data_IF_814092876678
#
_entry.id   IF_814092876678
#
_cell.length_a   1.000
_cell.length_b   1.000
_cell.length_c   1.000
_cell.angle_alpha   90.00
_cell.angle_beta   90.00
_cell.angle_gamma   90.00
#
_symmetry.space_group_name_H-M   'P 1'
#
loop_
_entity.id
_entity.type
_entity.pdbx_description
1 polymer ?
#
# COMPACT_ATOMS: atom_id res chain seq x y z
N UNK A 1 10.67 5.96 -0.45
CA UNK A 1 9.53 5.70 -1.01
C UNK A 1 9.39 6.79 -1.70
N UNK A 2 8.96 6.97 -3.02
CA UNK A 2 8.23 7.97 -3.82
C UNK A 2 6.91 7.62 -4.11
N UNK A 3 6.32 9.34 -3.38
CA UNK A 3 4.78 9.39 -3.34
C UNK A 3 4.49 10.15 -4.43
N UNK A 4 3.32 10.16 -5.02
CA UNK A 4 2.44 10.82 -5.87
C UNK A 4 1.50 10.88 -6.48
N UNK A 5 0.14 11.67 -5.97
CA UNK A 5 -0.91 11.60 -6.05
C UNK A 5 -1.96 9.77 -5.57
N UNK A 6 -1.27 9.46 -4.52
CA UNK A 6 -1.34 8.55 -3.96
C UNK A 6 -0.56 7.29 -4.12
N UNK A 7 -0.24 7.21 -5.49
CA UNK A 7 0.66 6.30 -6.26
C UNK A 7 2.26 6.35 -5.10
N UNK A 8 2.31 5.15 -4.96
CA UNK A 8 3.52 4.94 -4.38
C UNK A 8 4.87 4.01 -5.25
N UNK A 9 5.84 4.75 -5.39
CA UNK A 9 7.05 3.95 -6.09
C UNK A 9 7.82 3.25 -5.13
N UNK A 10 8.58 2.25 -5.19
CA UNK A 10 9.82 1.64 -4.64
C UNK A 10 10.88 1.63 -5.11
N UNK A 11 11.73 1.38 -4.99
CA UNK A 11 13.16 1.92 -5.47
C UNK A 11 14.11 1.24 -5.45
N UNK A 12 14.86 0.51 -6.34
CA UNK A 12 16.48 -0.10 -6.05
C UNK A 12 17.54 0.69 -6.84
N UNK A 13 18.54 0.22 -6.35
CA UNK A 13 19.94 0.53 -7.72
C UNK A 13 20.02 -0.78 -8.29
N UNK A 14 20.58 -0.41 -9.40
CA UNK A 14 20.65 -1.38 -10.35
C UNK A 14 22.27 -1.26 -10.89
N UNK A 15 23.42 -1.53 -10.10
CA UNK A 15 24.46 -1.65 -10.06
C UNK A 15 24.79 -2.15 -11.60
N UNK A 16 24.25 -3.36 -12.09
CA UNK A 16 24.42 -3.20 -13.37
C UNK A 16 24.34 -2.66 -14.41
N UNK A 17 23.66 -1.46 -14.66
CA UNK A 17 23.46 -0.93 -15.32
C UNK A 17 23.35 0.85 -14.97
N UNK A 18 23.69 1.06 -14.05
CA UNK A 18 24.37 2.14 -13.25
C UNK A 18 23.07 2.93 -13.37
N UNK A 19 22.23 2.27 -13.04
CA UNK A 19 20.55 3.46 -12.83
C UNK A 19 19.75 2.68 -11.48
N UNK A 20 18.60 3.84 -11.57
CA UNK A 20 17.81 3.04 -10.45
C UNK A 20 16.61 2.71 -11.00
N UNK A 21 16.08 1.69 -10.79
CA UNK A 21 14.94 1.25 -11.25
C UNK A 21 13.67 1.46 -10.25
N UNK A 22 12.46 1.54 -10.39
CA UNK A 22 11.26 1.09 -9.11
C UNK A 22 10.04 1.20 -10.15
N UNK A 23 9.53 0.65 -9.24
CA UNK A 23 7.94 0.07 -9.65
C UNK A 23 6.99 0.46 -8.25
N UNK A 24 5.87 0.76 -9.47
CA UNK A 24 4.62 1.60 -8.25
C UNK A 24 3.90 0.20 -7.83
N UNK A 25 4.02 0.38 -6.40
CA UNK A 25 3.40 -0.62 -5.42
C UNK A 25 1.80 -1.06 -5.39
N UNK A 26 1.07 -1.91 -4.81
CA UNK A 26 0.10 -2.70 -4.66
C UNK A 26 -1.05 -1.88 -5.63
N UNK A 27 -0.70 -1.96 -6.69
CA UNK A 27 -1.93 -2.25 -7.79
C UNK A 27 -1.57 -3.65 -8.58
N UNK A 28 -2.70 -3.97 -9.50
CA UNK A 28 -2.89 -4.98 -10.08
C UNK A 28 -1.75 -4.89 -11.52
N UNK A 29 -1.87 -3.57 -11.90
CA UNK A 29 -0.94 -3.14 -13.30
C UNK A 29 0.31 -3.14 -12.95
N UNK A 30 1.29 -3.46 -13.74
CA UNK A 30 2.90 -3.34 -13.82
C UNK A 30 3.15 -2.18 -14.33
N UNK A 31 3.81 -1.30 -13.50
CA UNK A 31 4.01 -0.04 -14.11
C UNK A 31 5.72 0.66 -13.06
N UNK A 32 6.37 0.75 -13.90
CA UNK A 32 7.83 0.65 -13.74
C UNK A 32 8.62 1.96 -14.22
N UNK A 33 9.25 2.32 -13.58
CA UNK A 33 10.02 3.90 -14.26
C UNK A 33 11.28 3.29 -13.99
N UNK A 34 12.55 4.53 -14.51
CA UNK A 34 13.87 4.51 -14.30
C UNK A 34 14.76 5.77 -14.23
N UNK A 35 15.80 5.98 -14.04
CA UNK A 35 16.54 7.05 -14.16
C UNK A 35 18.06 7.21 -13.62
N UNK A 36 18.93 7.61 -14.30
CA UNK A 36 20.38 7.81 -13.44
C UNK A 36 20.56 8.93 -12.34
N UNK A 37 19.62 9.47 -12.48
CA UNK A 37 20.10 10.69 -10.84
C UNK A 37 18.58 10.59 -10.49
N UNK A 38 18.91 10.97 -8.84
CA UNK A 38 17.26 10.92 -8.83
C UNK A 38 16.35 12.15 -9.16
N UNK A 39 16.75 12.84 -9.52
CA UNK A 39 15.88 13.81 -10.51
C UNK A 39 15.40 13.52 -11.43
N UNK A 40 16.03 12.45 -12.51
CA UNK A 40 14.97 11.61 -13.15
C UNK A 40 14.30 10.45 -12.72
N UNK A 41 14.85 10.13 -12.01
CA UNK A 41 13.92 8.98 -11.42
C UNK A 41 12.68 9.40 -10.89
N UNK A 42 12.55 10.72 -10.07
CA UNK A 42 11.18 11.55 -9.77
C UNK A 42 9.89 11.84 -10.76
N UNK A 43 11.33 12.56 -11.72
CA UNK A 43 10.63 12.78 -13.02
C UNK A 43 9.81 11.82 -13.67
N UNK A 44 10.45 10.76 -13.93
CA UNK A 44 9.85 9.51 -14.42
C UNK A 44 8.74 8.71 -13.74
N UNK A 45 8.86 8.62 -12.32
CA UNK A 45 7.87 8.23 -11.65
C UNK A 45 7.12 8.86 -11.57
N UNK A 46 6.83 9.99 -11.73
CA UNK A 46 5.47 10.83 -11.95
C UNK A 46 5.28 10.77 -13.36
N UNK A 47 5.62 10.78 -14.46
CA UNK A 47 4.93 10.77 -15.67
C UNK A 47 4.62 9.39 -16.09
N UNK A 48 5.24 8.47 -14.95
CA UNK A 48 4.39 6.88 -15.19
C UNK A 48 3.30 6.64 -14.97
N UNK A 49 3.12 7.09 -14.04
CA UNK A 49 1.67 7.33 -12.79
C UNK A 49 0.64 8.39 -13.63
N UNK A 50 1.25 9.62 -14.06
CA UNK A 50 0.13 10.75 -14.94
C UNK A 50 -0.33 9.70 -16.57
N UNK A 51 0.60 8.97 -16.70
CA UNK A 51 0.83 7.88 -18.11
C UNK A 51 -0.54 6.76 -18.23
N UNK A 52 -0.31 6.76 -17.07
CA UNK A 52 -1.48 5.50 -16.12
C UNK A 52 -2.79 5.90 -15.86
N UNK A 53 -2.76 7.28 -15.44
CA UNK A 53 -4.12 7.62 -14.90
C UNK A 53 -4.54 7.95 -16.42
N UNK A 54 -3.70 8.49 -17.55
CA UNK A 54 -4.19 9.35 -18.40
C UNK A 54 -5.03 7.94 -19.76
N UNK A 55 -3.96 7.09 -19.49
CA UNK A 55 -4.47 5.68 -19.98
C UNK A 55 -5.79 4.90 -20.09
N UNK A 56 -5.80 5.14 -18.19
CA UNK A 56 -7.41 4.65 -17.72
C UNK A 56 -8.18 5.41 -18.61
N UNK A 57 -8.14 6.58 -18.18
CA UNK A 57 -9.31 7.72 -18.49
C UNK A 57 -10.02 7.83 -20.25
N UNK A 58 -8.35 7.19 -20.39
CA UNK A 58 -8.97 7.16 -22.42
C UNK A 58 -9.43 5.87 -22.79
N UNK A 59 -9.71 4.80 -22.18
CA UNK A 59 -10.11 3.46 -22.40
C UNK A 59 -11.25 3.54 -21.36
N UNK A 60 -11.83 4.38 -20.54
CA UNK A 60 -12.92 4.50 -20.02
C UNK A 60 -12.99 3.49 -18.25
N UNK A 61 -11.92 3.49 -18.43
CA UNK A 61 -11.62 2.32 -17.03
C UNK A 61 -10.95 2.95 -15.96
N UNK A 62 -11.22 2.13 -14.66
CA UNK A 62 -10.80 2.65 -13.05
C UNK A 62 -9.79 2.65 -13.10
N UNK A 63 -8.64 3.47 -12.93
CA UNK A 63 -7.56 3.02 -12.30
C UNK A 63 -7.43 2.57 -10.84
N UNK A 64 -6.63 1.17 -10.93
CA UNK A 64 -6.39 0.95 -9.72
C UNK A 64 -5.63 2.07 -8.15
N UNK A 65 -6.36 1.71 -6.99
CA UNK A 65 -5.98 2.87 -6.16
C UNK A 65 -5.59 2.04 -5.18
N UNK A 66 -3.95 2.05 -4.55
CA UNK A 66 -3.29 1.49 -3.83
C UNK A 66 -3.40 0.70 -2.72
N UNK A 67 -4.46 2.37 -1.82
CA UNK A 67 -4.69 1.96 -0.64
C UNK A 67 -6.37 2.66 -0.51
N UNK A 68 -6.99 1.52 -1.15
CA UNK A 68 -8.81 1.56 -1.25
C UNK A 68 -9.78 1.11 0.28
N UNK A 69 -8.87 1.10 0.84
CA UNK A 69 -9.61 0.62 2.25
C UNK A 69 -9.87 -1.23 2.49
N UNK A 70 -9.54 -1.46 1.09
CA UNK A 70 -10.13 -3.20 0.97
C UNK A 70 -9.13 -4.03 0.89
N UNK A 71 -9.20 -5.03 1.01
CA UNK A 71 -7.73 -6.09 1.33
C UNK A 71 -8.60 -7.03 2.09
N UNK A 72 -7.52 -8.78 1.40
CA UNK A 72 -7.78 -9.79 2.08
C UNK A 72 -6.62 -10.36 3.25
N UNK A 73 -7.20 -10.75 4.28
CA UNK A 73 -6.47 -11.22 5.34
C UNK A 73 -6.35 -12.95 5.38
N UNK A 74 -5.45 -13.65 5.62
CA UNK A 74 -4.96 -15.11 5.61
C UNK A 74 -4.72 -15.76 7.06
N UNK A 75 -5.80 -15.70 8.08
CA UNK A 75 -5.61 -15.90 9.40
C UNK A 75 -5.72 -17.47 9.89
N UNK A 76 -5.62 -17.63 10.85
CA UNK A 76 -5.58 -19.24 11.52
C UNK A 76 -7.29 -19.79 11.64
N UNK A 77 -7.75 -20.57 11.69
CA UNK A 77 -9.18 -20.28 11.20
C UNK A 77 -9.93 -20.66 12.32
N UNK A 78 -8.97 -21.22 13.13
CA UNK A 78 -9.72 -20.97 15.03
C UNK A 78 -9.22 -19.47 15.45
N UNK A 79 -8.78 -18.71 14.96
CA UNK A 79 -8.46 -17.42 15.05
C UNK A 79 -9.70 -16.54 14.17
N UNK A 80 -10.34 -17.39 13.53
CA UNK A 80 -11.28 -16.81 12.67
C UNK A 80 -12.39 -17.23 13.03
N UNK A 81 -12.45 -18.18 13.77
CA UNK A 81 -13.75 -18.94 14.60
C UNK A 81 -13.72 -17.73 15.77
N UNK A 82 -13.03 -17.65 16.39
CA UNK A 82 -13.13 -16.96 18.20
C UNK A 82 -13.49 -15.40 17.39
N UNK A 83 -12.70 -14.66 16.48
CA UNK A 83 -13.24 -13.50 16.33
C UNK A 83 -14.54 -13.02 15.81
N UNK A 84 -15.27 -14.28 14.83
CA UNK A 84 -16.51 -14.33 14.47
C UNK A 84 -17.61 -14.50 15.58
N UNK A 85 -17.17 -15.39 16.70
CA UNK A 85 -17.87 -15.57 17.62
C UNK A 85 -18.08 -14.17 18.98
N UNK A 86 -16.87 -13.61 19.22
CA UNK A 86 -17.11 -12.25 19.68
C UNK A 86 -17.74 -11.29 18.89
N UNK A 87 -17.27 -10.99 17.65
CA UNK A 87 -18.38 -10.21 16.93
C UNK A 87 -19.37 -10.11 16.76
N UNK A 88 -20.18 -11.38 17.14
CA UNK A 88 -21.51 -11.76 17.87
C UNK A 88 -21.54 -11.32 18.64
N UNK A 89 -20.98 -11.77 19.57
CA UNK A 89 -21.61 -11.30 20.89
C UNK A 89 -21.02 -9.91 21.33
N UNK A 90 -20.42 -9.20 20.65
CA UNK A 90 -20.68 -7.99 20.66
C UNK A 90 -21.86 -7.35 20.15
N UNK A 91 -22.64 -8.04 19.54
CA UNK A 91 -23.70 -7.04 18.34
C UNK A 91 -23.14 -5.86 17.18
N UNK A 92 -21.57 -6.73 16.65
CA UNK A 92 -21.07 -6.02 15.52
C UNK A 92 -20.57 -6.54 14.81
N UNK A 93 -20.29 -6.33 13.20
CA UNK A 93 -20.09 -7.57 12.28
C UNK A 93 -18.46 -7.73 12.37
N UNK A 94 -18.00 -9.06 11.97
CA UNK A 94 -16.58 -9.47 11.68
C UNK A 94 -15.65 -8.33 11.25
N UNK A 95 -16.27 -7.51 9.99
CA UNK A 95 -15.57 -6.72 9.72
C UNK A 95 -15.02 -5.41 10.44
N UNK A 96 -16.38 -5.02 10.73
CA UNK A 96 -16.15 -3.86 12.44
C UNK A 96 -15.30 -4.31 13.36
N UNK A 97 -15.17 -5.58 13.24
CA UNK A 97 -14.48 -6.14 14.98
C UNK A 97 -13.10 -5.85 14.49
N UNK A 98 -12.84 -6.44 12.98
CA UNK A 98 -11.09 -6.51 12.22
C UNK A 98 -10.90 -4.83 12.10
N UNK A 99 -11.92 -3.88 11.37
CA UNK A 99 -11.51 -2.95 11.15
C UNK A 99 -11.05 -2.18 12.43
N UNK A 100 -11.79 -2.26 13.80
CA UNK A 100 -11.44 -1.94 14.94
C UNK A 100 -10.35 -1.78 15.48
N UNK A 101 -9.72 -3.37 15.34
CA UNK A 101 -9.03 -3.89 16.20
C UNK A 101 -7.61 -3.61 15.41
N UNK A 102 -7.53 -3.23 14.06
CA UNK A 102 -6.31 -2.67 13.57
C UNK A 102 -6.43 -1.23 13.31
N UNK A 103 -7.43 -0.71 13.86
CA UNK A 103 -7.32 1.04 14.38
C UNK A 103 -6.54 1.04 15.97
N UNK A 104 -7.06 0.32 16.70
CA UNK A 104 -6.47 0.18 17.96
C UNK A 104 -5.06 -0.23 17.94
N UNK A 105 -4.77 -1.34 16.99
CA UNK A 105 -3.37 -1.72 16.98
C UNK A 105 -2.38 -0.43 16.77
N UNK A 106 -2.91 -0.05 15.71
CA UNK A 106 -2.53 1.64 14.76
C UNK A 106 -1.93 2.23 16.14
N UNK A 107 -2.48 2.92 16.87
CA UNK A 107 -2.80 3.57 18.02
C UNK A 107 -1.82 2.91 18.97
N UNK A 108 -1.75 1.97 19.54
CA UNK A 108 -0.69 1.15 20.52
C UNK A 108 0.39 1.23 19.47
N UNK A 109 0.80 0.95 18.71
CA UNK A 109 1.76 1.34 17.76
C UNK A 109 2.37 2.59 17.53
N UNK A 110 2.05 3.52 17.27
CA UNK A 110 2.52 4.70 17.49
C UNK A 110 3.08 4.88 18.71
N UNK A 111 2.62 4.47 20.01
CA UNK A 111 2.70 4.71 21.54
C UNK A 111 3.80 4.30 21.83
N UNK A 112 3.74 2.57 20.91
CA UNK A 112 5.08 1.71 21.67
C UNK A 112 6.14 2.15 20.67
N UNK A 113 6.13 2.81 19.23
CA UNK A 113 7.31 3.08 18.41
C UNK A 113 8.13 4.19 19.12
N UNK A 114 7.21 4.82 19.68
CA UNK A 114 7.56 5.96 20.82
C UNK A 114 8.76 5.50 22.01
N UNK A 115 8.05 4.34 22.38
CA UNK A 115 8.93 3.83 23.46
C UNK A 115 10.35 2.83 22.91
N UNK A 116 9.81 2.19 21.66
CA UNK A 116 11.13 1.72 21.15
C UNK A 116 12.37 2.39 20.39
N UNK A 117 11.95 2.93 19.98
CA UNK A 117 12.59 3.46 19.51
C UNK A 117 12.87 4.52 19.31
N UNK A 118 12.51 4.76 20.27
CA UNK A 118 13.14 4.13 20.18
C UNK A 118 13.86 3.47 19.64
N UNK A 119 14.01 2.72 19.51
CA UNK A 119 14.19 1.97 19.37
C UNK A 119 13.76 0.96 17.72
#
# INVERSE_FOLDING_TARGET
>A
MLTYKSYIGHVKFDDENDLFHGEVINIRDVITFQGKSVSELRQAFKESVDDYLEFCKENGDEPDKPFSGKFNVRIDPEIHRLAAIKAKESGESLNSLVANAIKNSLHNNRNGASRFFGS
#
